data_IF_877788922318
#
_entry.id   IF_877788922318
#
_cell.length_a   1.000
_cell.length_b   1.000
_cell.length_c   1.000
_cell.angle_alpha   90.00
_cell.angle_beta   90.00
_cell.angle_gamma   90.00
#
_symmetry.space_group_name_H-M   'P 1'
#
loop_
_entity.id
_entity.type
_entity.pdbx_description
1 polymer ?
#
# COMPACT_ATOMS: atom_id res chain seq x y z
N UNK A 1 -0.24 -9.22 7.22
CA UNK A 1 -1.33 -9.63 6.59
C UNK A 1 -0.88 -11.08 6.04
N UNK A 2 -2.28 -11.79 5.91
CA UNK A 2 -1.79 -12.85 4.87
C UNK A 2 -2.00 -13.00 3.50
N UNK A 3 -1.31 -14.06 2.65
CA UNK A 3 -1.69 -13.54 1.37
C UNK A 3 -2.86 -14.44 0.70
N UNK A 4 -4.08 -13.91 0.37
CA UNK A 4 -5.01 -13.99 0.23
C UNK A 4 -5.62 -13.80 -1.46
N UNK A 5 -6.04 -14.88 -1.60
CA UNK A 5 -6.32 -14.88 -3.10
C UNK A 5 -7.70 -13.56 -3.64
N UNK A 6 -8.69 -13.35 -2.55
CA UNK A 6 -9.53 -12.61 -3.09
C UNK A 6 -8.38 -10.88 -3.17
N UNK A 7 -7.33 -10.89 -2.81
CA UNK A 7 -6.96 -9.39 -3.20
C UNK A 7 -6.81 -9.54 -4.81
N UNK A 8 -6.80 -10.75 -5.15
CA UNK A 8 -6.61 -10.34 -7.00
C UNK A 8 -7.88 -10.05 -7.64
N UNK A 9 -9.12 -10.04 -6.96
CA UNK A 9 -10.25 -9.84 -7.55
C UNK A 9 -10.54 -8.27 -7.13
N UNK A 10 -10.24 -7.75 -6.17
CA UNK A 10 -10.53 -6.24 -5.63
C UNK A 10 -9.18 -5.41 -5.69
N UNK A 11 -8.38 -6.00 -6.36
CA UNK A 11 -6.82 -4.86 -6.12
C UNK A 11 -7.39 -3.30 -7.00
N UNK A 12 -8.45 -3.42 -7.73
CA UNK A 12 -8.54 -2.01 -8.59
C UNK A 12 -9.53 -1.14 -7.93
N UNK A 13 -10.04 -1.85 -6.46
CA UNK A 13 -10.76 -0.70 -5.81
C UNK A 13 -9.95 -0.14 -4.65
N UNK A 14 -8.48 -0.54 -4.83
CA UNK A 14 -7.69 -0.04 -3.43
C UNK A 14 -6.23 0.35 -3.95
N UNK A 15 -6.32 0.15 -5.65
CA UNK A 15 -5.07 0.15 -6.29
C UNK A 15 -4.83 1.24 -7.34
N UNK A 16 -4.52 2.20 -8.02
CA UNK A 16 -4.25 2.69 -9.11
C UNK A 16 -3.93 2.27 -10.01
N UNK A 17 -4.16 2.36 -11.38
CA UNK A 17 -4.26 1.86 -12.63
C UNK A 17 -2.21 1.68 -12.67
N UNK A 18 -1.30 2.40 -12.25
CA UNK A 18 0.00 2.16 -12.21
C UNK A 18 0.21 0.79 -11.39
N UNK A 19 -0.16 1.07 -10.17
CA UNK A 19 -0.01 -0.01 -8.98
C UNK A 19 -0.40 -1.47 -9.51
N UNK A 20 -1.89 -1.43 -10.16
CA UNK A 20 -2.23 -2.71 -10.70
C UNK A 20 -1.39 -3.17 -12.30
N UNK A 21 -1.03 -2.30 -12.45
CA UNK A 21 -0.15 -2.33 -13.79
C UNK A 21 1.08 -3.09 -13.53
N UNK A 22 1.89 -2.74 -12.45
CA UNK A 22 3.27 -3.22 -12.03
C UNK A 22 2.86 -4.43 -11.45
N UNK A 23 1.34 -4.84 -10.50
CA UNK A 23 1.57 -5.77 -9.76
C UNK A 23 1.12 -7.10 -10.87
N UNK A 24 0.74 -6.76 -12.29
CA UNK A 24 0.55 -7.44 -13.20
C UNK A 24 1.69 -8.22 -13.82
N UNK A 25 2.54 -7.46 -13.83
CA UNK A 25 4.27 -7.98 -14.27
C UNK A 25 4.86 -8.34 -13.51
N UNK A 26 4.30 -8.88 -12.20
CA UNK A 26 5.64 -9.25 -11.02
C UNK A 26 4.24 -11.34 -10.93
N UNK A 27 4.76 -10.56 -9.08
CA UNK A 27 3.92 -11.97 -8.63
C UNK A 27 2.28 -11.31 -7.77
N UNK A 28 1.53 -10.84 -8.62
CA UNK A 28 0.09 -10.44 -8.28
C UNK A 28 -0.29 -9.91 -6.69
N UNK A 29 -0.28 -11.75 -6.64
CA UNK A 29 -0.77 -11.89 -4.83
C UNK A 29 0.18 -11.19 -4.08
N UNK A 30 1.37 -11.30 -4.33
CA UNK A 30 2.38 -10.80 -2.98
C UNK A 30 2.72 -9.03 -3.46
N UNK A 31 2.62 -9.02 -4.31
CA UNK A 31 2.79 -6.83 -4.75
C UNK A 31 0.95 -6.63 -4.27
N UNK A 32 0.00 -6.87 -4.47
CA UNK A 32 -1.39 -6.69 -3.88
C UNK A 32 -1.30 -6.62 -2.33
N UNK A 33 -1.09 -7.65 -1.54
CA UNK A 33 -0.79 -8.19 -0.18
C UNK A 33 0.04 -6.72 -0.11
N UNK A 34 1.10 -6.57 -0.61
CA UNK A 34 1.67 -5.27 0.22
C UNK A 34 1.48 -3.97 0.29
N UNK A 35 0.73 -4.04 -1.15
CA UNK A 35 -0.28 -2.50 -1.51
C UNK A 35 -0.90 -2.40 -0.28
N UNK A 36 -1.97 -3.45 0.06
CA UNK A 36 -2.76 -3.37 0.99
C UNK A 36 -2.52 -3.47 2.52
N UNK A 37 -1.27 -4.20 2.57
CA UNK A 37 -0.79 -4.07 4.05
C UNK A 37 -0.14 -2.46 4.15
N UNK A 38 0.48 -1.75 3.45
CA UNK A 38 1.21 -0.52 3.38
C UNK A 38 0.03 0.31 3.55
N UNK A 39 -1.15 0.17 2.54
CA UNK A 39 -2.14 1.20 3.00
C UNK A 39 -3.16 1.22 3.94
N UNK A 40 -3.28 -0.22 4.58
CA UNK A 40 -4.16 -0.54 5.89
C UNK A 40 -3.10 0.77 6.80
N UNK A 41 -2.12 0.08 7.09
CA UNK A 41 -1.41 0.92 7.50
C UNK A 41 -1.42 2.49 8.38
N UNK A 42 -1.31 3.03 6.99
CA UNK A 42 -1.32 4.09 6.09
C UNK A 42 -2.90 4.94 6.65
N UNK A 43 -3.55 4.50 6.92
CA UNK A 43 -4.88 4.57 7.05
C UNK A 43 -5.17 4.92 8.51
N UNK A 44 -4.43 4.22 9.34
CA UNK A 44 -4.48 3.56 10.87
C UNK A 44 -3.80 4.66 11.42
N UNK A 45 -2.51 5.32 10.39
CA UNK A 45 -1.44 6.23 11.10
C UNK A 45 -1.97 7.83 10.76
N UNK A 46 -2.30 8.28 10.03
CA UNK A 46 -3.49 9.03 9.69
C UNK A 46 -4.24 9.68 10.18
N UNK A 47 -5.28 8.57 10.35
CA UNK A 47 -6.34 8.45 11.32
C UNK A 47 -7.59 9.75 10.32
N UNK A 48 -7.67 9.96 9.38
CA UNK A 48 -8.70 11.02 9.09
C UNK A 48 -9.57 10.35 8.14
N UNK A 49 -10.46 9.97 8.56
CA UNK A 49 -11.99 9.57 7.65
C UNK A 49 -11.56 10.37 6.30
N UNK A 50 -12.59 9.66 5.40
CA UNK A 50 -12.68 9.62 4.19
C UNK A 50 -11.53 9.51 3.25
N UNK A 51 -10.74 9.12 3.40
CA UNK A 51 -9.54 8.72 2.52
C UNK A 51 -9.89 7.59 1.68
N UNK A 52 -10.04 8.04 0.24
CA UNK A 52 -9.89 6.93 -0.52
C UNK A 52 -8.57 6.54 -1.13
N UNK A 53 -8.79 4.84 -1.01
CA UNK A 53 -7.00 4.36 -0.63
C UNK A 53 -6.71 4.44 -2.15
N UNK A 54 -7.63 4.57 -3.32
CA UNK A 54 -6.85 4.35 -4.74
C UNK A 54 -6.62 5.83 -4.99
N UNK A 55 -6.99 6.86 -4.88
CA UNK A 55 -7.12 8.02 -5.13
C UNK A 55 -5.80 8.72 -4.65
N UNK A 56 -6.11 8.53 -3.16
CA UNK A 56 -5.65 9.83 -2.14
C UNK A 56 -4.11 9.11 -1.32
N UNK A 57 -4.05 7.97 -1.77
CA UNK A 57 -2.57 7.32 -1.19
C UNK A 57 -2.14 6.21 -2.82
N UNK A 58 -0.85 6.92 -2.91
CA UNK A 58 0.14 6.58 -4.18
C UNK A 58 1.29 5.81 -3.72
N UNK A 59 1.79 4.48 -4.05
CA UNK A 59 3.29 4.41 -4.04
C UNK A 59 4.22 5.14 -4.85
N UNK A 60 4.85 6.01 -4.61
CA UNK A 60 5.73 6.78 -5.66
C UNK A 60 6.90 6.13 -5.46
N UNK A 61 7.79 5.02 -4.79
CA UNK A 61 9.04 4.47 -4.78
C UNK A 61 9.53 3.57 -4.07
N UNK A 62 10.81 2.89 -3.91
CA UNK A 62 10.95 2.22 -3.61
C UNK A 62 12.58 1.65 -2.61
N UNK A 63 12.35 1.52 -1.38
CA UNK A 63 13.69 1.71 -0.73
C UNK A 63 13.79 0.09 -0.30
N UNK A 64 14.99 -0.16 0.39
CA UNK A 64 15.65 -1.32 0.27
C UNK A 64 14.48 -2.02 1.94
N UNK A 65 14.19 -1.59 2.63
CA UNK A 65 12.99 -1.90 3.65
C UNK A 65 11.60 -1.68 3.15
N UNK A 66 11.44 -1.06 1.76
CA UNK A 66 9.80 -1.28 1.73
C UNK A 66 9.50 -0.24 0.30
N UNK A 67 8.56 0.77 1.01
CA UNK A 67 7.77 1.94 0.30
C UNK A 67 7.58 2.74 0.94
N UNK A 68 7.88 4.10 -0.07
CA UNK A 68 7.67 5.62 0.30
C UNK A 68 6.38 5.81 -0.33
N UNK A 69 5.03 6.00 0.41
CA UNK A 69 3.78 6.51 -0.03
C UNK A 69 3.17 7.79 -0.31
N UNK A 70 3.09 8.74 -0.92
CA UNK A 70 2.22 10.11 -1.06
C UNK A 70 0.88 9.83 -0.96
N UNK A 71 0.88 10.51 0.41
CA UNK A 71 -1.04 10.33 0.81
C UNK A 71 -1.41 11.75 0.57
N UNK A 72 -2.72 12.52 0.26
CA UNK A 72 -2.91 13.74 -0.43
C UNK A 72 -4.17 13.55 1.09
N UNK A 73 -4.14 14.48 2.08
CA UNK A 73 -4.62 14.95 3.04
C UNK A 73 -5.71 16.04 2.93
N UNK A 74 -5.84 16.53 1.50
CA UNK A 74 -6.26 17.70 1.43
C UNK A 74 -5.62 18.97 1.45
N UNK A 75 -5.29 19.33 2.66
CA UNK A 75 -4.31 20.61 2.56
C UNK A 75 -3.08 20.47 2.11
N UNK A 76 -2.82 19.10 2.71
CA UNK A 76 -1.22 18.89 1.85
C UNK A 76 -0.86 17.46 1.82
N UNK A 77 -0.03 17.80 1.07
CA UNK A 77 0.41 16.09 0.85
C UNK A 77 1.57 15.37 1.77
N UNK A 78 1.66 14.46 2.37
CA UNK A 78 2.37 13.62 3.51
C UNK A 78 3.09 12.11 2.63
N UNK A 79 4.14 12.14 3.14
CA UNK A 79 5.11 11.21 2.45
C UNK A 79 5.12 10.15 4.00
N UNK A 80 5.10 9.11 3.68
CA UNK A 80 4.90 8.03 4.40
C UNK A 80 5.78 6.69 4.04
N UNK A 81 6.72 6.61 4.62
CA UNK A 81 7.36 5.13 4.55
C UNK A 81 6.84 3.83 5.29
N UNK A 82 6.13 3.25 4.31
CA UNK A 82 6.00 1.62 5.06
C UNK A 82 7.41 0.71 5.06
N UNK A 83 7.87 0.29 6.03
CA UNK A 83 8.96 -0.79 6.32
C UNK A 83 7.79 -1.81 6.18
N UNK A 84 8.30 -2.91 5.43
CA UNK A 84 7.89 -4.10 4.98
C UNK A 84 8.91 -5.50 5.64
N UNK A 85 8.09 -6.56 6.09
CA UNK A 85 8.61 -7.63 7.27
C UNK A 85 8.21 -9.00 6.16
N UNK A 86 8.41 -8.92 5.10
CA UNK A 86 7.67 -10.55 4.59
C UNK A 86 8.26 -11.75 5.24
N UNK A 87 7.20 -12.63 5.42
CA UNK A 87 7.33 -14.22 5.96
C UNK A 87 7.20 -15.02 4.97
N UNK A 88 6.61 -16.69 5.40
CA UNK A 88 6.82 -17.44 3.96
C UNK A 88 5.03 -17.06 3.76
N UNK A 89 4.31 -16.64 4.69
CA UNK A 89 3.16 -17.01 4.70
C UNK A 89 2.26 -15.25 4.81
N UNK A 90 2.54 -14.78 5.98
CA UNK A 90 2.28 -13.48 6.16
C UNK A 90 3.67 -12.43 5.33
N UNK A 91 2.93 -10.78 5.58
CA UNK A 91 3.78 -9.88 5.43
C UNK A 91 3.02 -8.64 6.42
N UNK A 92 4.42 -8.34 7.26
CA UNK A 92 3.92 -6.81 8.31
C UNK A 92 4.72 -5.89 7.56
N UNK A 93 3.20 -4.57 7.49
CA UNK A 93 3.98 -3.35 7.21
C UNK A 93 3.89 -2.57 8.28
N UNK A 94 5.08 -1.88 8.51
CA UNK A 94 4.52 -0.48 9.24
C UNK A 94 4.88 0.66 8.93
N UNK A 95 3.79 1.55 8.93
CA UNK A 95 3.71 2.79 8.66
C UNK A 95 4.16 4.20 9.42
N UNK A 96 5.11 4.57 9.10
CA UNK A 96 6.09 6.18 10.01
C UNK A 96 6.10 7.00 8.84
N UNK A 97 5.59 8.51 9.45
CA UNK A 97 5.97 9.66 8.18
C UNK A 97 7.65 9.75 8.25
N UNK A 98 7.69 9.93 6.85
CA UNK A 98 8.59 10.30 6.36
C UNK A 98 9.25 11.55 6.80
#
# INVERSE_FOLDING_TARGET
>A
ESFDTRLLKVGSRFCNENEVLVASMGSPLKTLTCLWSCKEAIYKLVNQPGLDWKRDMWCETQTEQGLIFAVNLGAEIKKIHCAIFPDETHLIAIATYA
#
